data_IF_734342290251
#
_entry.id   IF_734342290251
#
_cell.length_a   1.000
_cell.length_b   1.000
_cell.length_c   1.000
_cell.angle_alpha   90.00
_cell.angle_beta   90.00
_cell.angle_gamma   90.00
#
_symmetry.space_group_name_H-M   'P 1'
#
loop_
_entity.id
_entity.type
_entity.pdbx_description
1 polymer ?
#
# COMPACT_ATOMS: atom_id res chain seq x y z
N UNK A 1 -14.45 21.40 -35.58
CA UNK A 1 -13.85 20.17 -35.10
C UNK A 1 -15.14 19.51 -35.10
N UNK A 2 -14.53 18.00 -35.16
CA UNK A 2 -15.59 16.85 -35.21
C UNK A 2 -14.82 16.02 -34.09
N UNK A 3 -15.17 15.84 -32.69
CA UNK A 3 -14.31 14.73 -32.15
C UNK A 3 -14.76 13.59 -31.92
N UNK A 4 -14.46 12.71 -32.57
CA UNK A 4 -14.70 11.37 -32.78
C UNK A 4 -14.14 10.44 -31.14
N UNK A 5 -15.24 10.03 -30.23
CA UNK A 5 -15.31 9.53 -29.14
C UNK A 5 -15.44 8.03 -29.57
N UNK A 6 -14.18 7.59 -29.45
CA UNK A 6 -14.11 6.00 -29.22
C UNK A 6 -13.91 4.93 -28.12
N UNK A 7 -14.54 3.66 -27.21
CA UNK A 7 -14.26 3.00 -26.79
C UNK A 7 -13.89 1.83 -27.17
N UNK A 8 -13.20 0.86 -26.67
CA UNK A 8 -12.81 -0.44 -27.41
C UNK A 8 -12.80 -1.55 -26.28
N UNK A 9 -14.30 -1.50 -25.39
CA UNK A 9 -14.94 -2.82 -25.19
C UNK A 9 -15.53 -3.81 -26.35
N UNK A 10 -15.04 -4.92 -27.20
CA UNK A 10 -15.17 -6.11 -27.59
C UNK A 10 -15.55 -5.46 -29.11
N UNK A 11 -14.91 -5.62 -29.89
CA UNK A 11 -15.02 -4.99 -31.61
C UNK A 11 -15.77 -4.08 -32.06
N UNK A 12 -16.51 -3.52 -30.84
CA UNK A 12 -17.73 -2.17 -31.31
C UNK A 12 -16.91 -0.57 -31.26
N UNK A 13 -17.32 0.08 -31.66
CA UNK A 13 -16.82 1.15 -31.80
C UNK A 13 -17.51 2.09 -31.98
N UNK A 14 -17.42 3.35 -30.49
CA UNK A 14 -18.50 4.66 -30.54
C UNK A 14 -17.95 5.51 -31.53
N UNK A 15 -18.93 6.42 -31.98
CA UNK A 15 -18.15 7.50 -33.09
C UNK A 15 -18.93 8.72 -31.76
N UNK A 16 -18.84 9.78 -31.77
CA UNK A 16 -18.61 10.87 -31.80
C UNK A 16 -19.13 11.66 -32.75
N UNK A 17 -19.92 12.71 -33.40
CA UNK A 17 -20.51 13.43 -34.54
C UNK A 17 -21.27 14.80 -34.58
N UNK A 18 -20.87 15.68 -35.27
CA UNK A 18 -21.65 16.97 -34.95
C UNK A 18 -22.80 16.32 -35.03
N UNK A 19 -24.44 17.62 -34.73
CA UNK A 19 -25.50 16.94 -35.18
C UNK A 19 -25.69 16.46 -36.44
N UNK A 20 -26.33 15.61 -37.15
CA UNK A 20 -26.63 15.37 -38.46
C UNK A 20 -27.18 16.44 -39.38
N UNK A 21 -27.63 17.11 -39.30
CA UNK A 21 -28.24 18.53 -39.67
C UNK A 21 -26.99 19.53 -39.87
N UNK A 22 -25.59 19.09 -38.82
CA UNK A 22 -23.98 19.99 -39.32
C UNK A 22 -23.48 18.95 -40.31
N UNK A 23 -23.61 17.50 -40.27
CA UNK A 23 -22.71 17.00 -41.08
C UNK A 23 -23.73 17.20 -42.87
N UNK A 24 -24.57 17.29 -42.78
CA UNK A 24 -25.52 17.70 -44.22
C UNK A 24 -25.05 19.04 -44.94
N UNK A 25 -25.10 19.56 -43.66
CA UNK A 25 -24.45 21.27 -44.34
C UNK A 25 -23.25 21.11 -44.61
N UNK A 26 -22.56 20.35 -44.64
CA UNK A 26 -20.65 19.99 -44.97
C UNK A 26 -21.11 20.21 -46.91
N UNK A 27 -19.76 20.39 -47.66
CA UNK A 27 -19.76 21.08 -48.54
C UNK A 27 -20.09 19.45 -49.95
N UNK A 28 -20.16 19.12 -50.46
CA UNK A 28 -20.28 17.92 -51.24
C UNK A 28 -18.79 17.35 -51.87
N UNK A 29 -18.65 16.45 -51.16
CA UNK A 29 -17.09 15.66 -51.45
C UNK A 29 -16.69 16.05 -49.89
N UNK A 30 -17.23 16.68 -49.19
CA UNK A 30 -16.23 16.69 -47.41
C UNK A 30 -16.68 14.83 -47.36
N UNK A 31 -15.41 14.10 -46.66
CA UNK A 31 -15.29 13.19 -46.41
C UNK A 31 -16.02 12.36 -45.34
N UNK A 32 -16.44 13.65 -44.49
CA UNK A 32 -17.29 13.55 -43.56
C UNK A 32 -18.64 13.46 -43.58
N UNK A 33 -18.90 13.28 -44.85
CA UNK A 33 -20.91 13.08 -45.26
C UNK A 33 -20.80 11.66 -45.48
N UNK A 34 -19.73 10.72 -45.47
CA UNK A 34 -19.70 9.59 -45.69
C UNK A 34 -20.51 8.88 -44.52
N UNK A 35 -20.38 9.40 -43.16
CA UNK A 35 -21.10 8.96 -41.95
C UNK A 35 -22.76 9.10 -42.04
N UNK A 36 -23.50 10.00 -42.81
CA UNK A 36 -24.35 9.84 -43.57
C UNK A 36 -25.39 8.68 -44.19
N UNK A 37 -23.73 8.10 -44.57
CA UNK A 37 -24.26 6.52 -44.99
C UNK A 37 -24.52 5.06 -44.33
N UNK A 38 -24.32 5.37 -42.89
CA UNK A 38 -24.09 4.52 -42.40
C UNK A 38 -25.77 3.84 -41.82
N UNK A 39 -26.28 2.90 -42.73
CA UNK A 39 -27.28 2.59 -42.12
C UNK A 39 -27.30 1.50 -41.13
N UNK A 40 -25.84 1.20 -40.64
CA UNK A 40 -26.13 0.33 -39.06
C UNK A 40 -25.66 1.20 -37.87
N UNK A 41 -26.17 2.51 -38.07
CA UNK A 41 -26.39 3.40 -36.67
C UNK A 41 -27.19 3.80 -35.72
N UNK A 42 -27.42 2.49 -35.01
CA UNK A 42 -28.14 2.52 -33.94
C UNK A 42 -28.11 3.52 -32.98
N UNK A 43 -28.66 5.01 -32.95
CA UNK A 43 -28.52 5.74 -32.09
C UNK A 43 -29.18 5.40 -31.39
N UNK A 44 -28.86 5.47 -29.91
CA UNK A 44 -29.51 5.42 -28.40
C UNK A 44 -30.60 6.81 -28.16
N UNK A 45 -31.56 6.56 -28.51
CA UNK A 45 -32.33 7.72 -28.32
C UNK A 45 -33.37 8.03 -29.24
N UNK A 46 -34.16 7.84 -29.87
CA UNK A 46 -35.69 8.33 -30.90
C UNK A 46 -35.76 9.41 -30.21
N UNK A 47 -35.82 9.79 -29.07
CA UNK A 47 -36.77 10.50 -27.69
C UNK A 47 -36.13 12.40 -27.28
N UNK A 48 -34.75 12.06 -27.66
CA UNK A 48 -33.55 13.28 -27.05
C UNK A 48 -33.88 14.34 -28.76
N UNK A 49 -34.33 15.53 -28.01
CA UNK A 49 -34.65 17.06 -28.23
C UNK A 49 -33.46 17.32 -29.76
N UNK A 50 -34.72 18.03 -30.72
CA UNK A 50 -33.84 18.23 -31.96
C UNK A 50 -33.26 19.38 -31.66
N UNK A 51 -31.73 19.44 -32.23
CA UNK A 51 -31.24 20.26 -31.80
C UNK A 51 -29.59 20.61 -31.32
N UNK A 52 -29.30 19.96 -30.57
CA UNK A 52 -27.95 20.40 -29.60
C UNK A 52 -27.27 19.00 -28.89
N UNK A 53 -27.59 17.48 -29.16
CA UNK A 53 -27.43 16.71 -28.85
C UNK A 53 -26.18 16.06 -29.75
N UNK A 54 -25.44 15.58 -29.45
CA UNK A 54 -23.87 14.95 -29.74
C UNK A 54 -24.42 13.90 -30.91
N UNK A 55 -24.46 12.96 -31.60
CA UNK A 55 -24.72 12.21 -32.52
C UNK A 55 -23.40 11.11 -32.33
N UNK A 56 -23.79 9.66 -31.42
CA UNK A 56 -23.12 8.36 -31.52
C UNK A 56 -23.40 7.15 -31.73
N UNK A 57 -22.79 6.25 -32.05
CA UNK A 57 -22.92 4.97 -32.79
C UNK A 57 -22.09 4.32 -32.73
N UNK A 58 -21.73 2.99 -32.98
CA UNK A 58 -20.59 1.60 -33.09
C UNK A 58 -20.92 1.44 -34.34
N UNK A 59 -19.30 1.19 -34.53
CA UNK A 59 -18.75 0.86 -35.85
C UNK A 59 -18.25 -1.08 -35.54
N UNK A 60 -18.81 -2.03 -36.30
CA UNK A 60 -18.44 -3.21 -35.95
C UNK A 60 -17.18 -3.55 -37.00
N UNK A 61 -15.72 -3.89 -36.47
CA UNK A 61 -15.25 -4.09 -37.35
C UNK A 61 -15.16 -5.93 -37.87
N UNK A 62 -15.86 -6.37 -37.66
CA UNK A 62 -16.38 -7.62 -38.16
C UNK A 62 -16.97 -7.79 -39.52
N UNK A 63 -17.59 -6.66 -39.77
CA UNK A 63 -18.16 -6.34 -41.03
C UNK A 63 -16.94 -5.87 -42.36
N UNK A 64 -17.74 -6.26 -43.63
CA UNK A 64 -16.83 -5.26 -44.56
C UNK A 64 -16.88 -4.33 -43.89
N UNK A 65 -18.44 -3.26 -44.12
CA UNK A 65 -18.81 -2.13 -43.96
C UNK A 65 -18.22 -0.92 -42.55
N UNK A 66 -17.76 -2.01 -42.10
CA UNK A 66 -17.54 -0.99 -40.48
C UNK A 66 -15.89 -1.08 -40.95
N UNK A 67 -15.10 -2.33 -41.83
CA UNK A 67 -13.23 -2.40 -41.86
C UNK A 67 -13.41 -0.64 -43.00
N UNK A 68 -14.16 -0.80 -43.64
CA UNK A 68 -14.04 0.48 -44.75
C UNK A 68 -14.17 1.44 -44.12
N UNK A 69 -15.38 1.74 -43.39
CA UNK A 69 -15.64 3.57 -42.60
C UNK A 69 -13.99 3.84 -41.55
N UNK A 70 -13.96 2.24 -40.79
CA UNK A 70 -12.84 2.52 -40.06
C UNK A 70 -11.28 3.01 -41.14
N UNK A 71 -11.12 2.87 -42.03
CA UNK A 71 -10.06 2.97 -43.13
C UNK A 71 -10.23 4.48 -43.06
N UNK A 72 -11.24 5.06 -43.69
CA UNK A 72 -11.69 5.89 -44.59
C UNK A 72 -11.65 7.26 -43.34
N UNK A 73 -11.86 6.84 -42.14
CA UNK A 73 -11.94 8.01 -40.76
C UNK A 73 -11.04 8.29 -40.04
N UNK A 74 -10.03 7.40 -40.19
CA UNK A 74 -8.28 7.06 -39.54
C UNK A 74 -7.26 8.10 -40.46
N UNK A 75 -7.67 8.27 -41.91
CA UNK A 75 -7.13 8.97 -42.58
C UNK A 75 -7.83 10.79 -42.81
N UNK A 76 -8.50 11.13 -41.88
CA UNK A 76 -9.26 12.35 -41.83
C UNK A 76 -8.51 13.29 -40.81
N UNK A 77 -7.26 13.97 -40.67
CA UNK A 77 -6.43 14.96 -40.46
C UNK A 77 -7.39 15.37 -38.46
N UNK A 78 -8.85 16.34 -39.31
CA UNK A 78 -9.67 16.77 -38.14
C UNK A 78 -10.19 15.58 -37.02
N UNK A 79 -9.97 14.85 -37.27
CA UNK A 79 -10.60 13.61 -36.37
C UNK A 79 -9.70 13.05 -35.12
N UNK A 80 -10.42 13.38 -34.12
CA UNK A 80 -9.87 13.11 -32.77
C UNK A 80 -10.58 11.01 -32.83
N UNK A 81 -9.26 10.39 -32.41
CA UNK A 81 -9.63 9.04 -32.30
C UNK A 81 -9.11 8.90 -30.63
N UNK A 82 -10.07 8.16 -29.90
CA UNK A 82 -9.63 8.12 -28.49
C UNK A 82 -9.82 6.21 -28.27
N UNK A 83 -8.50 5.81 -28.09
CA UNK A 83 -8.63 4.34 -28.06
C UNK A 83 -8.93 3.75 -26.87
N UNK A 84 -9.04 3.00 -25.70
CA UNK A 84 -9.19 2.52 -24.66
C UNK A 84 -8.57 1.08 -24.44
N UNK A 85 -7.17 1.01 -24.10
CA UNK A 85 -6.85 0.12 -24.44
C UNK A 85 -6.80 -0.92 -23.06
N UNK A 86 -7.78 -1.85 -22.74
CA UNK A 86 -8.16 -2.89 -21.46
C UNK A 86 -6.84 -3.58 -22.23
N UNK A 87 -7.08 -4.97 -22.16
CA UNK A 87 -5.77 -6.26 -22.34
C UNK A 87 -5.28 -6.15 -24.07
N UNK A 88 -5.98 -5.16 -24.96
CA UNK A 88 -5.45 -5.64 -26.34
C UNK A 88 -4.25 -4.71 -26.92
N UNK A 89 -3.95 -4.97 -28.14
CA UNK A 89 -2.86 -4.25 -28.81
C UNK A 89 -3.39 -3.54 -29.39
N UNK A 90 -2.77 -2.12 -29.69
CA UNK A 90 -2.78 -0.88 -30.85
C UNK A 90 -2.28 -1.66 -32.09
N UNK A 91 -2.84 -2.12 -33.24
CA UNK A 91 -2.05 -2.06 -33.98
C UNK A 91 -1.99 -1.36 -35.60
N UNK A 92 -2.43 -0.29 -35.29
CA UNK A 92 -2.66 0.43 -35.86
C UNK A 92 -1.07 1.68 -36.31
N UNK A 93 -0.42 2.09 -37.06
CA UNK A 93 0.73 3.20 -36.97
C UNK A 93 0.06 4.22 -37.08
N UNK A 94 1.18 5.79 -36.60
CA UNK A 94 0.43 6.91 -36.51
C UNK A 94 -0.52 7.12 -37.74
N UNK A 95 -2.09 7.44 -37.43
CA UNK A 95 -2.91 7.39 -38.58
C UNK A 95 -2.72 9.24 -38.96
N UNK A 96 -3.09 9.78 -40.07
CA UNK A 96 -2.96 11.18 -40.15
C UNK A 96 -4.03 11.82 -39.28
N UNK A 97 -4.69 11.28 -38.43
CA UNK A 97 -5.51 11.85 -37.79
C UNK A 97 -5.53 12.18 -35.85
N UNK A 98 -5.98 12.87 -35.33
CA UNK A 98 -5.41 13.19 -33.87
C UNK A 98 -5.86 11.44 -33.43
N UNK A 99 -4.51 11.09 -32.61
CA UNK A 99 -5.18 9.44 -31.60
C UNK A 99 -4.93 10.10 -30.01
N UNK A 100 -5.72 9.70 -29.07
CA UNK A 100 -5.67 9.82 -27.62
C UNK A 100 -5.70 8.46 -27.46
N UNK A 101 -4.79 7.57 -26.40
CA UNK A 101 -4.80 5.87 -26.14
C UNK A 101 -5.00 6.34 -24.47
N UNK A 102 -5.87 5.57 -24.60
CA UNK A 102 -6.32 5.37 -22.67
C UNK A 102 -5.50 4.10 -22.30
N UNK A 103 -4.74 3.67 -21.93
CA UNK A 103 -4.01 2.65 -21.50
C UNK A 103 -3.28 2.23 -20.30
N UNK A 104 -3.49 0.58 -19.68
CA UNK A 104 -2.60 0.25 -18.78
C UNK A 104 -1.25 1.03 -19.10
N UNK A 105 -0.16 1.13 -18.07
CA UNK A 105 1.40 1.40 -18.40
C UNK A 105 1.92 0.24 -19.46
N UNK A 106 1.28 -0.75 -19.89
CA UNK A 106 2.11 -1.74 -20.86
C UNK A 106 2.35 -0.81 -22.27
N UNK A 107 3.50 -0.61 -22.58
CA UNK A 107 4.19 -0.07 -23.63
C UNK A 107 4.11 -1.44 -24.72
N UNK A 108 4.09 -1.87 -24.52
CA UNK A 108 4.07 -3.07 -25.69
C UNK A 108 2.83 -2.82 -26.19
N UNK A 109 1.44 -2.83 -25.53
CA UNK A 109 0.08 -2.48 -26.42
C UNK A 109 -0.34 -1.79 -27.35
N UNK A 110 0.72 -0.82 -27.39
CA UNK A 110 0.61 0.13 -28.07
C UNK A 110 1.85 0.65 -28.66
N UNK A 111 3.20 -0.51 -28.66
CA UNK A 111 4.53 -0.38 -29.20
C UNK A 111 4.38 0.48 -30.53
N UNK A 112 3.56 -0.31 -31.61
CA UNK A 112 3.41 0.31 -33.19
C UNK A 112 3.53 1.44 -33.01
N UNK A 113 2.57 2.39 -32.26
CA UNK A 113 2.40 4.04 -31.96
C UNK A 113 3.37 4.67 -31.77
N UNK A 114 4.20 3.88 -30.70
CA UNK A 114 5.44 4.90 -30.08
C UNK A 114 6.58 4.59 -30.70
N UNK A 115 6.82 3.35 -31.63
CA UNK A 115 8.17 3.36 -32.77
C UNK A 115 7.93 3.29 -34.16
N UNK A 116 6.70 4.12 -34.32
CA UNK A 116 6.78 4.01 -35.63
C UNK A 116 7.39 5.64 -36.34
N UNK A 117 7.65 6.27 -35.55
CA UNK A 117 8.86 7.20 -36.50
C UNK A 117 8.43 9.04 -36.55
N UNK A 118 9.15 9.65 -36.43
CA UNK A 118 8.77 11.15 -36.31
C UNK A 118 7.82 12.18 -35.99
N UNK A 119 6.63 11.45 -35.08
CA UNK A 119 5.96 11.63 -34.03
C UNK A 119 5.80 12.31 -32.89
N UNK A 120 5.61 13.41 -31.98
CA UNK A 120 5.88 13.59 -30.61
C UNK A 120 4.91 12.48 -29.89
N UNK A 121 4.74 11.20 -29.50
CA UNK A 121 3.96 10.47 -29.09
C UNK A 121 4.42 10.92 -27.43
N UNK A 122 3.19 11.82 -26.66
CA UNK A 122 2.95 12.76 -25.30
C UNK A 122 2.87 11.22 -24.66
N UNK A 123 3.03 10.65 -23.65
CA UNK A 123 2.56 9.96 -22.98
C UNK A 123 2.60 10.45 -20.89
N UNK A 124 0.86 10.79 -20.66
CA UNK A 124 0.37 11.77 -19.39
C UNK A 124 0.01 10.16 -18.90
N UNK A 125 0.09 10.27 -17.26
CA UNK A 125 0.05 9.56 -16.64
C UNK A 125 -1.58 10.46 -15.70
N UNK A 126 -2.57 9.35 -15.53
CA UNK A 126 -3.49 10.10 -14.53
C UNK A 126 -3.32 9.53 -13.59
N UNK A 127 -3.33 10.60 -12.30
CA UNK A 127 -3.48 10.17 -11.20
C UNK A 127 -4.71 10.00 -10.37
N UNK A 128 -4.42 9.39 -9.35
CA UNK A 128 -5.79 9.24 -8.55
C UNK A 128 -6.67 10.55 -8.05
N UNK A 129 -7.90 10.50 -8.05
CA UNK A 129 -8.18 11.57 -7.53
C UNK A 129 -7.91 12.03 -5.73
N UNK A 130 -7.54 13.20 -5.71
CA UNK A 130 -7.64 13.68 -4.22
C UNK A 130 -9.11 13.49 -3.50
N UNK A 131 -8.58 13.99 -2.12
CA UNK A 131 -10.42 13.93 -1.61
C UNK A 131 -11.08 14.97 -1.84
N UNK A 132 -10.67 16.30 -2.22
CA UNK A 132 -10.88 17.51 -2.68
C UNK A 132 -11.70 17.15 -4.12
N UNK A 133 -11.13 17.00 -4.76
CA UNK A 133 -11.70 16.11 -6.25
C UNK A 133 -13.06 15.61 -6.05
N UNK A 134 -13.03 14.54 -5.40
CA UNK A 134 -14.46 13.39 -4.80
C UNK A 134 -15.54 14.28 -4.10
N UNK A 135 -14.82 15.29 -3.64
CA UNK A 135 -16.24 15.79 -3.18
C UNK A 135 -16.67 16.77 -3.59
N UNK A 136 -16.20 17.63 -4.62
CA UNK A 136 -16.63 18.37 -5.96
C UNK A 136 -17.44 17.46 -6.60
N UNK A 137 -17.22 15.88 -6.87
CA UNK A 137 -17.59 15.20 -7.85
C UNK A 137 -18.88 14.73 -7.09
N UNK A 138 -19.17 14.60 -5.77
CA UNK A 138 -20.48 14.63 -5.12
C UNK A 138 -21.20 15.62 -4.90
N UNK A 139 -20.84 16.64 -4.93
CA UNK A 139 -21.83 18.32 -4.71
C UNK A 139 -22.42 18.21 -6.33
N UNK A 140 -21.54 17.99 -7.25
CA UNK A 140 -22.20 18.31 -8.26
C UNK A 140 -22.68 16.94 -9.37
N UNK A 141 -22.53 15.84 -8.51
CA UNK A 141 -23.77 14.74 -8.94
C UNK A 141 -25.00 14.78 -7.98
N UNK A 142 -25.24 15.65 -6.91
CA UNK A 142 -26.62 15.71 -6.31
C UNK A 142 -27.07 17.08 -6.75
N UNK A 143 -26.46 18.09 -7.69
CA UNK A 143 -27.36 19.14 -8.23
C UNK A 143 -27.70 18.89 -9.18
N UNK A 144 -27.32 17.33 -10.13
CA UNK A 144 -27.95 17.43 -11.33
C UNK A 144 -28.42 15.70 -11.83
N UNK A 145 -28.72 14.87 -10.82
CA UNK A 145 -29.14 13.22 -10.45
C UNK A 145 -29.63 13.04 -10.07
N UNK A 146 -30.87 12.62 -9.96
CA UNK A 146 -31.73 11.73 -8.01
C UNK A 146 -31.19 10.21 -8.11
N UNK A 147 -30.39 9.57 -9.22
CA UNK A 147 -29.83 8.52 -9.43
C UNK A 147 -28.67 8.31 -9.15
N UNK A 148 -27.79 9.61 -9.17
CA UNK A 148 -26.09 9.32 -9.34
C UNK A 148 -25.46 9.02 -8.12
N UNK A 149 -26.08 9.64 -6.57
CA UNK A 149 -25.23 8.90 -5.50
C UNK A 149 -26.40 8.74 -4.43
N UNK A 150 -26.29 7.34 -4.38
CA UNK A 150 -27.01 6.99 -2.71
C UNK A 150 -26.17 7.23 -1.79
N UNK A 151 -24.93 6.93 -2.09
CA UNK A 151 -24.01 6.71 -1.28
C UNK A 151 -23.83 8.15 -0.54
N UNK A 152 -23.62 7.80 0.90
CA UNK A 152 -23.50 8.52 1.76
C UNK A 152 -22.17 9.46 1.78
N UNK A 153 -21.49 10.70 2.47
CA UNK A 153 -20.28 10.93 2.58
C UNK A 153 -19.44 10.34 3.07
N UNK A 154 -19.98 9.92 4.24
CA UNK A 154 -19.27 9.07 5.24
C UNK A 154 -18.82 7.65 4.26
N UNK A 155 -19.81 7.18 3.92
CA UNK A 155 -19.23 5.70 2.81
C UNK A 155 -18.62 5.96 2.00
N UNK A 156 -18.34 7.20 1.01
CA UNK A 156 -17.02 7.39 0.33
C UNK A 156 -16.48 7.68 1.19
N UNK A 157 -16.09 8.66 1.94
CA UNK A 157 -14.86 8.95 3.30
C UNK A 157 -14.01 7.49 3.23
N UNK A 158 -15.17 6.60 3.91
CA UNK A 158 -14.63 4.97 4.40
C UNK A 158 -14.12 4.34 2.64
N UNK A 159 -14.64 4.21 1.90
CA UNK A 159 -13.51 3.67 0.85
C UNK A 159 -12.71 4.55 0.35
N UNK A 160 -12.74 5.73 0.22
CA UNK A 160 -11.16 6.89 0.05
C UNK A 160 -9.84 6.14 0.99
N UNK A 161 -10.61 5.92 2.43
CA UNK A 161 -9.54 5.46 3.31
C UNK A 161 -9.07 3.98 3.01
N UNK A 162 -9.81 3.52 2.31
CA UNK A 162 -9.77 2.10 2.33
C UNK A 162 -9.21 1.41 0.50
N UNK A 163 -9.54 2.42 -0.75
CA UNK A 163 -9.41 2.15 -2.03
C UNK A 163 -8.58 3.34 -2.19
N UNK A 164 -8.42 3.95 -1.63
CA UNK A 164 -7.77 5.60 -2.25
C UNK A 164 -8.70 6.43 -2.73
N UNK A 165 -7.93 6.85 -4.24
CA UNK A 165 -8.68 7.56 -4.44
C UNK A 165 -9.40 7.43 -6.30
N UNK A 166 -9.51 5.95 -6.43
CA UNK A 166 -9.91 5.44 -7.42
C UNK A 166 -11.31 5.16 -7.50
N UNK A 167 -12.22 6.05 -8.63
CA UNK A 167 -13.00 6.84 -9.18
C UNK A 167 -14.65 5.42 -8.89
N UNK A 168 -13.82 4.75 -9.66
CA UNK A 168 -14.84 3.34 -9.78
C UNK A 168 -14.91 2.46 -8.62
N UNK A 169 -13.90 2.43 -7.29
CA UNK A 169 -14.01 2.19 -6.29
C UNK A 169 -15.02 2.74 -5.16
N UNK A 170 -14.48 4.22 -5.20
CA UNK A 170 -15.23 5.34 -4.38
C UNK A 170 -17.17 5.24 -4.95
N UNK A 171 -17.99 5.30 -6.21
CA UNK A 171 -18.86 5.74 -6.13
C UNK A 171 -19.12 4.12 -7.05
N UNK A 172 -18.57 3.44 -7.33
CA UNK A 172 -18.92 1.47 -7.75
C UNK A 172 -20.20 1.29 -6.69
N UNK A 173 -19.99 -0.22 -7.11
CA UNK A 173 -21.18 -1.27 -5.91
C UNK A 173 -19.89 -1.44 -4.97
N UNK A 174 -20.04 -1.40 -3.50
CA UNK A 174 -18.90 -1.99 -2.67
C UNK A 174 -18.89 -3.59 -2.33
N UNK A 175 -19.56 -4.35 -2.65
CA UNK A 175 -19.45 -5.08 -2.52
C UNK A 175 -18.27 -5.77 -3.80
N UNK A 176 -18.89 -4.71 -5.07
CA UNK A 176 -17.90 -5.46 -6.26
C UNK A 176 -16.54 -4.95 -6.01
N UNK A 177 -16.13 -3.84 -4.85
CA UNK A 177 -14.94 -3.34 -5.02
C UNK A 177 -14.09 -3.89 -3.61
N UNK A 178 -14.54 -4.48 -2.82
CA UNK A 178 -14.20 -5.75 -2.04
C UNK A 178 -14.14 -7.08 -2.34
N UNK A 179 -14.67 -7.42 -3.29
CA UNK A 179 -14.29 -8.34 -4.16
C UNK A 179 -13.63 -8.40 -5.08
N UNK A 180 -12.77 -7.35 -5.97
CA UNK A 180 -11.45 -7.36 -6.51
C UNK A 180 -10.52 -7.14 -5.32
N UNK A 181 -10.75 -6.36 -4.07
CA UNK A 181 -9.37 -6.44 -3.20
C UNK A 181 -9.14 -7.76 -3.08
N UNK A 182 -10.10 -8.44 -2.71
CA UNK A 182 -10.21 -9.86 -1.84
C UNK A 182 -8.94 -10.59 -3.14
N UNK A 183 -9.69 -10.49 -3.86
CA UNK A 183 -9.01 -11.21 -5.30
C UNK A 183 -8.09 -10.77 -5.44
N UNK A 184 -7.42 -9.47 -5.44
CA UNK A 184 -5.85 -8.73 -5.72
C UNK A 184 -4.77 -9.76 -4.81
N UNK A 185 -5.34 -8.86 -3.71
CA UNK A 185 -4.47 -9.84 -2.55
C UNK A 185 -3.89 -11.23 -2.67
N UNK A 186 -5.71 -11.98 -2.75
CA UNK A 186 -5.43 -13.63 -2.78
C UNK A 186 -4.05 -13.67 -3.54
N UNK A 187 -4.30 -13.34 -4.92
CA UNK A 187 -3.41 -13.70 -6.23
C UNK A 187 -1.79 -13.14 -5.99
N UNK A 188 -1.84 -11.58 -5.25
CA UNK A 188 -0.56 -11.78 -4.91
C UNK A 188 0.24 -12.43 -4.04
N UNK A 189 -0.32 -12.84 -3.18
CA UNK A 189 0.21 -13.65 -2.43
C UNK A 189 0.31 -15.15 -2.33
N UNK A 190 -0.09 -15.56 -3.61
CA UNK A 190 0.02 -16.81 -4.14
C UNK A 190 1.48 -17.21 -4.42
N UNK A 191 2.67 -16.45 -5.02
CA UNK A 191 3.93 -16.78 -5.45
C UNK A 191 4.82 -15.49 -5.10
N UNK A 192 5.71 -15.46 -5.01
CA UNK A 192 6.68 -14.32 -5.49
C UNK A 192 6.84 -13.38 -7.07
N UNK A 193 6.64 -14.29 -7.96
CA UNK A 193 6.58 -13.55 -9.08
C UNK A 193 5.04 -13.01 -9.46
N UNK A 194 3.94 -13.28 -8.28
CA UNK A 194 2.25 -13.16 -8.39
C UNK A 194 2.38 -11.83 -7.70
N UNK A 195 3.26 -11.82 -6.46
CA UNK A 195 3.84 -10.42 -5.86
C UNK A 195 4.51 -9.28 -6.41
N UNK A 196 5.28 -9.79 -7.22
CA UNK A 196 6.15 -8.68 -8.56
C UNK A 196 5.02 -8.13 -9.33
N UNK A 197 4.75 -9.08 -9.78
CA UNK A 197 3.58 -8.19 -10.61
C UNK A 197 2.53 -7.70 -10.41
N UNK A 198 1.67 -8.11 -9.37
CA UNK A 198 0.55 -7.51 -9.20
C UNK A 198 1.34 -6.06 -8.40
N UNK A 199 2.46 -5.29 -7.82
CA UNK A 199 2.56 -4.84 -7.43
C UNK A 199 3.66 -3.74 -8.62
N UNK A 200 3.81 -3.95 -10.00
CA UNK A 200 4.17 -3.45 -10.91
C UNK A 200 3.13 -3.43 -12.33
N UNK A 201 2.56 -1.62 -12.22
CA UNK A 201 1.37 -1.63 -13.01
C UNK A 201 1.84 -1.44 -14.55
N UNK A 202 2.94 -1.75 -15.06
CA UNK A 202 3.44 -2.53 -16.03
C UNK A 202 3.01 -3.98 -16.41
N UNK A 203 2.68 -4.82 -15.16
CA UNK A 203 3.17 -6.14 -15.20
C UNK A 203 2.02 -6.88 -16.00
N UNK A 204 2.25 -8.07 -16.07
CA UNK A 204 1.44 -8.92 -16.77
C UNK A 204 -0.33 -9.07 -16.69
N UNK A 205 -0.71 -8.44 -15.10
CA UNK A 205 -1.62 -8.58 -14.22
C UNK A 205 -1.72 -6.82 -13.68
N UNK A 206 -2.32 -6.13 -14.86
CA UNK A 206 -2.93 -4.16 -14.54
C UNK A 206 -3.69 -4.27 -14.21
N UNK A 207 -4.90 -4.97 -14.02
CA UNK A 207 -6.41 -5.39 -12.99
C UNK A 207 -6.33 -5.19 -11.56
N UNK A 208 -5.13 -6.33 -11.73
CA UNK A 208 -4.61 -6.55 -10.02
C UNK A 208 -3.63 -5.41 -9.60
N UNK A 209 -3.12 -5.31 -10.26
CA UNK A 209 -1.92 -4.10 -10.18
C UNK A 209 -3.00 -2.58 -9.78
N UNK A 210 -3.51 -2.26 -10.27
CA UNK A 210 -4.39 -1.30 -10.37
C UNK A 210 -5.37 -1.05 -9.08
N UNK A 211 -5.80 -2.34 -8.69
CA UNK A 211 -6.42 -2.31 -7.27
C UNK A 211 -5.46 -2.48 -5.99
N UNK A 212 -4.40 -2.61 -6.01
CA UNK A 212 -3.16 -2.43 -5.06
C UNK A 212 -2.45 -1.01 -5.01
N UNK A 213 -2.13 -0.78 -6.32
CA UNK A 213 -1.16 0.20 -6.57
C UNK A 213 -1.97 1.12 -6.73
N UNK A 214 -1.58 2.61 -7.22
CA UNK A 214 -1.74 3.88 -8.01
C UNK A 214 -0.19 4.54 -8.70
N UNK A 215 -0.45 5.25 -9.70
CA UNK A 215 0.57 5.93 -9.68
C UNK A 215 0.12 7.51 -9.69
N UNK A 216 1.50 7.76 -9.72
CA UNK A 216 1.13 9.05 -9.05
C UNK A 216 2.31 10.07 -9.88
N UNK A 217 1.89 11.04 -11.01
CA UNK A 217 2.54 11.84 -11.83
C UNK A 217 3.28 12.53 -11.41
N UNK A 218 4.44 13.39 -11.67
CA UNK A 218 5.07 14.50 -11.40
C UNK A 218 4.14 15.63 -11.84
N UNK A 219 4.77 16.72 -11.71
CA UNK A 219 3.81 17.99 -12.20
C UNK A 219 3.68 18.06 -13.63
N UNK A 220 4.58 17.21 -14.19
CA UNK A 220 4.14 17.10 -15.90
C UNK A 220 3.19 16.49 -16.54
N UNK A 221 2.99 15.27 -15.44
CA UNK A 221 2.34 13.96 -15.73
C UNK A 221 3.18 12.95 -16.55
N UNK A 222 4.49 13.36 -17.00
CA UNK A 222 5.39 12.22 -17.50
C UNK A 222 6.00 11.26 -16.74
N UNK A 223 6.95 12.25 -15.24
CA UNK A 223 7.58 10.87 -14.48
C UNK A 223 6.53 10.79 -13.28
N UNK A 224 6.23 9.47 -13.33
CA UNK A 224 5.46 8.95 -12.21
C UNK A 224 6.58 7.61 -11.28
N UNK A 225 6.00 7.82 -9.85
CA UNK A 225 6.01 7.09 -8.56
C UNK A 225 4.85 6.49 -8.67
N UNK A 226 5.02 5.35 -8.23
CA UNK A 226 4.11 3.98 -7.92
C UNK A 226 4.14 3.79 -6.47
N UNK A 227 2.85 3.62 -6.09
CA UNK A 227 2.68 3.72 -4.01
C UNK A 227 0.98 3.08 -3.93
N UNK A 228 0.91 2.60 -2.63
CA UNK A 228 -0.35 1.48 -2.68
C UNK A 228 -1.58 2.76 -2.79
N UNK A 229 -2.68 2.36 -2.91
CA UNK A 229 -3.46 2.52 -3.40
C UNK A 229 -4.57 3.14 -2.15
N UNK A 230 -4.04 2.38 -0.94
CA UNK A 230 -4.50 3.31 0.06
C UNK A 230 -3.05 2.67 1.58
N UNK A 231 -3.13 2.66 2.81
CA UNK A 231 -2.58 2.30 3.68
C UNK A 231 -3.50 0.99 4.24
N UNK A 232 -4.33 0.89 4.27
CA UNK A 232 -5.49 0.26 4.39
C UNK A 232 -4.56 -1.25 3.61
N UNK A 233 -4.60 -1.27 2.29
CA UNK A 233 -4.58 -2.16 1.17
C UNK A 233 -3.55 -2.89 1.57
N UNK A 234 -2.23 -1.64 1.56
CA UNK A 234 -0.92 -2.08 2.55
C UNK A 234 -0.74 -3.26 3.27
N UNK A 235 -1.34 -2.89 4.81
CA UNK A 235 -1.45 -3.03 5.66
C UNK A 235 -2.63 -4.70 5.50
N UNK A 236 -2.97 -4.98 4.70
CA UNK A 236 -3.89 -6.45 4.70
C UNK A 236 -3.07 -7.08 3.85
N UNK A 237 -2.67 -6.29 2.56
CA UNK A 237 -1.53 -7.34 1.87
C UNK A 237 -0.34 -8.02 2.83
N UNK A 238 0.24 -7.29 3.58
CA UNK A 238 1.34 -7.41 4.22
C UNK A 238 1.05 -7.81 5.65
N UNK A 239 0.05 -8.25 5.78
CA UNK A 239 -0.82 -8.96 7.42
C UNK A 239 -0.59 -10.38 6.30
N UNK A 240 -1.43 -10.74 5.06
CA UNK A 240 -1.35 -11.70 4.83
C UNK A 240 -0.58 -12.28 3.92
N UNK A 241 0.89 -11.49 3.72
CA UNK A 241 2.26 -11.91 3.77
C UNK A 241 2.96 -12.61 4.87
N UNK A 242 2.86 -11.79 6.18
CA UNK A 242 3.15 -12.47 7.02
C UNK A 242 2.97 -13.34 7.74
N UNK A 243 1.32 -13.57 7.33
CA UNK A 243 0.77 -14.91 8.06
C UNK A 243 1.34 -16.34 7.25
N UNK A 244 1.46 -16.13 6.02
CA UNK A 244 1.80 -16.71 5.13
C UNK A 244 3.10 -17.96 5.23
N UNK A 245 4.09 -16.79 5.87
CA UNK A 245 5.36 -17.22 6.54
C UNK A 245 6.47 -17.71 5.32
N UNK A 246 5.97 -17.98 3.94
CA UNK A 246 6.34 -18.72 2.56
C UNK A 246 7.17 -17.52 1.60
N UNK A 247 7.61 -16.19 2.35
CA UNK A 247 8.26 -15.64 1.32
C UNK A 247 9.48 -14.80 1.96
N UNK A 248 10.79 -15.25 0.81
CA UNK A 248 12.11 -14.74 1.28
C UNK A 248 12.35 -13.60 1.71
N UNK A 249 13.23 -13.27 2.28
CA UNK A 249 13.60 -11.40 2.73
C UNK A 249 13.83 -11.04 1.26
N UNK A 250 14.14 -11.48 0.42
CA UNK A 250 14.82 -10.95 -1.11
C UNK A 250 13.13 -10.87 -2.04
N UNK A 251 12.15 -11.16 -1.78
CA UNK A 251 10.82 -10.95 -2.61
C UNK A 251 10.35 -9.80 -1.41
N UNK A 252 10.40 -9.37 -0.29
CA UNK A 252 10.27 -8.79 0.27
C UNK A 252 10.89 -6.85 0.25
N UNK A 253 11.90 -7.39 -0.25
CA UNK A 253 13.14 -6.09 -0.29
C UNK A 253 12.14 -5.67 -1.90
N UNK A 254 12.30 -6.96 -2.69
CA UNK A 254 11.45 -6.80 -4.06
C UNK A 254 10.24 -6.13 -4.51
N UNK A 255 9.37 -6.78 -3.57
CA UNK A 255 7.97 -6.10 -3.34
C UNK A 255 8.14 -4.33 -2.82
N UNK A 256 9.26 -4.08 -2.21
CA UNK A 256 9.40 -2.86 -1.51
C UNK A 256 9.95 -1.61 -2.38
N UNK A 257 11.00 -2.40 -3.04
CA UNK A 257 12.02 -1.58 -4.02
C UNK A 257 11.74 -0.60 -4.96
N UNK A 258 10.48 -1.40 -5.62
CA UNK A 258 9.94 -0.15 -6.41
C UNK A 258 8.58 0.63 -6.53
N UNK A 259 8.28 0.68 -5.05
CA UNK A 259 7.07 1.72 -4.83
C UNK A 259 8.30 2.43 -4.13
N UNK A 260 7.95 4.04 -3.74
CA UNK A 260 8.49 5.21 -3.32
C UNK A 260 7.83 5.01 -2.04
N UNK A 261 7.90 3.61 -0.93
CA UNK A 261 7.70 3.40 0.14
C UNK A 261 8.60 4.00 1.25
N UNK A 262 7.50 4.78 2.05
CA UNK A 262 8.15 5.33 3.64
C UNK A 262 9.50 3.99 4.21
N UNK A 263 10.65 4.42 3.76
CA UNK A 263 11.59 3.85 4.70
C UNK A 263 11.54 2.93 6.25
N UNK A 264 10.80 3.82 6.86
CA UNK A 264 10.20 3.11 7.94
C UNK A 264 9.91 2.03 7.98
N UNK A 265 8.68 2.22 7.12
CA UNK A 265 7.73 1.34 6.74
C UNK A 265 8.52 -0.21 6.88
N UNK A 266 9.25 -0.41 5.61
CA UNK A 266 9.90 -1.44 4.85
C UNK A 266 10.60 -1.78 6.19
N UNK A 267 11.67 -0.81 7.01
CA UNK A 267 12.61 -1.01 8.03
C UNK A 267 11.75 -2.12 9.05
N UNK A 268 10.34 -1.63 9.68
CA UNK A 268 9.51 -2.46 10.62
C UNK A 268 9.35 -3.61 9.91
N UNK A 269 8.96 -4.07 9.04
CA UNK A 269 8.45 -5.20 8.18
C UNK A 269 9.57 -6.12 8.32
N UNK A 270 11.05 -6.02 7.77
CA UNK A 270 12.15 -6.25 7.94
C UNK A 270 12.19 -6.77 9.19
N UNK A 271 12.19 -6.61 10.56
CA UNK A 271 11.94 -6.93 11.65
C UNK A 271 10.52 -8.09 11.71
N UNK A 272 9.95 -7.88 11.76
CA UNK A 272 8.37 -8.52 12.26
C UNK A 272 9.27 -9.81 11.57
N UNK A 273 9.47 -9.92 10.21
CA UNK A 273 10.08 -10.87 9.51
C UNK A 273 10.86 -11.66 9.64
N UNK A 274 11.81 -10.80 10.48
CA UNK A 274 13.45 -11.89 11.08
C UNK A 274 13.19 -12.49 12.51
N UNK A 275 11.76 -11.97 13.04
CA UNK A 275 11.59 -12.06 14.05
C UNK A 275 10.58 -13.11 14.44
N UNK A 276 9.82 -13.62 13.47
CA UNK A 276 8.98 -14.48 13.41
C UNK A 276 9.59 -16.01 12.57
N UNK A 277 10.57 -15.58 11.57
CA UNK A 277 11.49 -16.78 10.79
C UNK A 277 13.12 -16.29 11.21
N UNK A 278 13.19 -17.11 12.47
CA UNK A 278 14.69 -16.80 13.27
C UNK A 278 14.99 -18.03 12.29
N UNK A 279 16.13 -18.05 11.31
CA UNK A 279 16.85 -19.08 10.94
C UNK A 279 18.69 -18.60 11.58
N UNK A 280 18.46 -19.24 12.33
CA UNK A 280 19.69 -19.04 13.04
C UNK A 280 20.28 -17.70 12.66
N UNK A 281 19.65 -16.52 13.07
CA UNK A 281 19.67 -15.49 12.24
C UNK A 281 20.62 -14.75 13.35
N UNK A 282 21.67 -13.86 12.84
CA UNK A 282 23.02 -13.18 13.36
C UNK A 282 22.46 -11.76 13.62
N UNK A 283 21.44 -11.09 14.88
CA UNK A 283 21.50 -9.70 15.03
C UNK A 283 22.77 -9.43 15.71
N UNK A 284 23.38 -8.12 15.39
CA UNK A 284 23.81 -6.82 16.17
C UNK A 284 22.76 -6.01 17.82
N UNK A 285 23.39 -6.38 18.43
CA UNK A 285 22.94 -5.82 19.73
C UNK A 285 23.87 -5.43 20.83
N UNK A 286 22.91 -4.18 21.34
CA UNK A 286 23.99 -2.90 21.97
C UNK A 286 23.45 -2.73 23.59
N UNK A 287 23.44 -3.23 24.56
CA UNK A 287 22.81 -2.70 25.82
C UNK A 287 23.12 -1.13 26.04
N UNK A 288 21.88 -0.98 26.46
CA UNK A 288 21.48 0.69 26.48
C UNK A 288 21.18 1.02 28.00
N UNK A 289 21.55 0.10 28.67
CA UNK A 289 20.83 0.15 30.55
C UNK A 289 19.98 -0.27 30.78
N UNK A 290 19.41 0.09 32.10
CA UNK A 290 18.55 -0.23 32.40
C UNK A 290 17.78 1.30 32.74
N UNK A 291 16.48 1.69 32.56
CA UNK A 291 15.93 2.86 32.18
C UNK A 291 15.77 3.57 33.29
N UNK A 292 16.22 3.77 34.37
CA UNK A 292 16.61 4.58 35.41
C UNK A 292 17.88 4.11 36.56
N UNK A 293 18.11 5.03 36.87
CA UNK A 293 19.29 4.35 38.41
C UNK A 293 18.27 4.84 39.49
N UNK A 294 18.84 4.66 41.08
CA UNK A 294 18.22 4.84 42.31
C UNK A 294 17.53 6.60 42.29
N UNK A 295 18.28 7.05 41.81
CA UNK A 295 18.53 8.65 41.62
C UNK A 295 17.83 9.04 40.34
N UNK A 296 17.31 8.28 39.17
CA UNK A 296 17.04 9.19 38.20
C UNK A 296 18.31 9.73 37.17
N UNK A 297 19.55 9.41 37.64
CA UNK A 297 20.21 9.55 36.81
C UNK A 297 20.37 8.39 36.04
N UNK A 298 21.52 8.75 34.99
CA UNK A 298 21.99 7.86 33.80
C UNK A 298 22.83 6.68 34.14
N UNK A 299 22.41 5.87 34.26
CA UNK A 299 23.50 4.75 34.34
C UNK A 299 24.69 4.76 33.38
N UNK A 300 25.77 4.68 33.48
CA UNK A 300 26.94 5.07 32.67
C UNK A 300 27.23 3.69 31.96
N UNK A 301 27.77 3.83 30.59
CA UNK A 301 28.29 2.80 29.83
C UNK A 301 27.13 1.65 29.07
N UNK A 302 26.72 2.32 28.14
CA UNK A 302 26.40 1.19 26.75
C UNK A 302 27.01 0.48 26.40
N UNK A 303 27.32 -0.94 26.05
CA UNK A 303 28.19 -1.88 25.37
C UNK A 303 28.72 -1.19 24.18
N UNK A 304 29.56 -1.78 23.56
CA UNK A 304 29.91 -2.17 22.37
C UNK A 304 28.68 -2.94 21.64
N UNK A 305 28.22 -2.66 20.50
CA UNK A 305 27.38 -3.38 19.87
C UNK A 305 27.99 -4.37 19.87
N UNK A 306 27.96 -5.68 19.84
CA UNK A 306 28.18 -7.07 19.10
C UNK A 306 27.10 -8.27 18.65
N UNK A 307 27.47 -9.47 18.03
CA UNK A 307 26.77 -9.75 17.13
C UNK A 307 26.12 -11.29 17.95
N UNK A 308 24.98 -11.39 18.15
CA UNK A 308 24.40 -12.46 18.59
C UNK A 308 23.23 -13.49 17.91
N UNK A 309 23.12 -14.58 17.96
CA UNK A 309 22.08 -15.39 17.58
C UNK A 309 20.68 -15.26 18.29
N UNK A 310 19.68 -15.09 17.67
CA UNK A 310 18.42 -15.10 18.23
C UNK A 310 18.04 -16.60 18.50
N UNK A 311 17.61 -16.68 19.79
CA UNK A 311 17.00 -17.83 20.55
C UNK A 311 15.21 -18.14 20.52
N UNK A 312 15.09 -18.20 18.98
CA UNK A 312 13.36 -18.55 18.62
C UNK A 312 12.99 -19.68 18.17
N UNK A 313 12.18 -20.52 18.38
CA UNK A 313 12.33 -21.83 18.24
C UNK A 313 10.99 -21.74 16.97
N UNK A 314 11.50 -21.96 15.90
CA UNK A 314 10.00 -21.85 14.43
C UNK A 314 8.51 -22.64 14.78
N UNK A 315 8.48 -23.54 15.95
CA UNK A 315 7.42 -24.26 16.01
C UNK A 315 6.89 -23.25 17.35
N UNK A 316 7.31 -22.74 18.34
CA UNK A 316 6.29 -21.97 19.20
C UNK A 316 5.79 -20.75 18.93
N UNK A 317 5.87 -20.02 18.00
CA UNK A 317 5.88 -18.98 17.03
C UNK A 317 4.17 -18.64 16.45
N UNK A 318 3.47 -18.86 17.07
CA UNK A 318 2.10 -18.46 16.41
C UNK A 318 1.99 -16.65 16.48
N UNK A 319 1.53 -16.53 15.61
CA UNK A 319 1.43 -14.93 15.19
C UNK A 319 0.17 -14.61 15.65
N UNK A 320 -0.10 -13.94 16.58
CA UNK A 320 -1.64 -13.44 17.21
C UNK A 320 -1.61 -12.39 16.71
N UNK A 321 -2.75 -11.65 15.59
CA UNK A 321 -2.78 -10.26 15.63
C UNK A 321 -4.21 -9.93 16.48
N UNK A 322 -3.73 -8.74 17.74
CA UNK A 322 -4.75 -7.90 17.56
C UNK A 322 -5.08 -7.21 17.63
N UNK A 323 -6.48 -6.60 17.73
CA UNK A 323 -7.09 -4.94 17.49
C UNK A 323 -6.32 -4.17 18.61
N UNK A 324 -5.71 -3.18 18.01
CA UNK A 324 -5.17 -1.51 18.91
C UNK A 324 -5.02 -1.65 20.18
N UNK A 325 -5.26 -2.60 21.28
CA UNK A 325 -5.17 -1.78 22.52
C UNK A 325 -4.67 -3.25 23.46
N UNK A 326 -3.72 -3.40 23.80
CA UNK A 326 -3.14 -4.81 24.60
C UNK A 326 -4.26 -5.42 26.13
N UNK A 327 -5.16 -4.42 26.05
CA UNK A 327 -5.88 -4.77 26.75
C UNK A 327 -7.10 -5.83 26.49
N UNK A 328 -7.28 -5.88 25.30
CA UNK A 328 -7.69 -6.76 24.33
C UNK A 328 -7.95 -7.88 24.13
N UNK A 329 -6.17 -8.28 24.24
CA UNK A 329 -5.59 -9.53 23.98
C UNK A 329 -5.89 -10.17 25.50
N UNK A 330 -7.05 -11.50 25.41
CA UNK A 330 -7.29 -12.42 26.00
C UNK A 330 -6.80 -13.50 26.70
N UNK A 331 -5.69 -13.37 25.90
CA UNK A 331 -4.85 -14.91 26.40
C UNK A 331 -3.32 -14.68 25.64
N UNK A 332 -2.62 -14.91 26.14
CA UNK A 332 -1.06 -14.77 25.87
C UNK A 332 -0.11 -16.31 26.18
N UNK A 333 0.40 -16.94 25.19
CA UNK A 333 1.00 -18.01 25.23
C UNK A 333 2.40 -17.93 25.34
N UNK A 334 3.48 -18.48 26.06
CA UNK A 334 4.77 -18.80 25.86
C UNK A 334 5.12 -18.80 24.79
N UNK A 335 6.34 -18.43 24.03
CA UNK A 335 6.57 -18.33 22.35
C UNK A 335 5.69 -17.56 21.83
N UNK A 336 4.67 -17.10 22.05
CA UNK A 336 3.48 -16.27 21.35
C UNK A 336 4.44 -15.22 20.62
N UNK A 337 4.44 -14.88 19.26
CA UNK A 337 4.63 -13.52 18.85
C UNK A 337 3.24 -12.49 18.69
N UNK A 338 3.43 -11.27 19.71
CA UNK A 338 1.88 -10.41 19.10
C UNK A 338 2.23 -9.25 18.78
N UNK A 339 1.37 -9.11 17.89
CA UNK A 339 1.82 -7.98 16.65
C UNK A 339 0.29 -7.38 16.72
N UNK A 340 0.22 -5.87 16.74
CA UNK A 340 -1.23 -4.97 16.68
C UNK A 340 -1.21 -4.52 15.50
N UNK A 341 -2.46 -4.85 15.07
CA UNK A 341 -3.15 -4.66 13.76
C UNK A 341 -2.65 -3.19 13.29
N UNK A 342 -2.64 -2.48 13.82
CA UNK A 342 -2.63 -1.12 13.40
C UNK A 342 -1.40 -0.60 14.34
N UNK A 343 -0.86 0.55 14.47
CA UNK A 343 0.41 1.60 15.55
C UNK A 343 -0.37 2.14 15.85
N UNK A 344 -1.10 1.73 17.11
CA UNK A 344 -1.79 2.39 18.06
C UNK A 344 -1.10 1.91 18.96
N UNK A 345 0.25 1.25 19.81
CA UNK A 345 1.24 1.50 20.85
C UNK A 345 1.38 2.33 20.77
N UNK A 346 2.05 3.52 21.19
CA UNK A 346 3.03 4.78 21.26
C UNK A 346 4.03 3.89 21.50
N UNK A 347 5.31 3.37 20.80
CA UNK A 347 6.12 3.16 21.79
C UNK A 347 6.59 1.50 21.79
N UNK A 348 5.60 0.52 20.99
CA UNK A 348 5.56 -0.51 21.18
C UNK A 348 5.37 -0.95 19.71
N UNK A 349 6.01 -1.98 19.07
CA UNK A 349 5.49 -2.29 17.42
C UNK A 349 4.75 -3.73 17.47
N UNK A 350 5.80 -4.37 18.72
CA UNK A 350 5.61 -5.97 18.99
C UNK A 350 5.94 -6.04 20.32
N UNK A 351 5.49 -7.81 20.62
CA UNK A 351 5.75 -8.43 21.78
C UNK A 351 5.88 -9.91 22.11
N UNK A 352 6.33 -10.69 22.84
CA UNK A 352 6.64 -11.89 22.87
C UNK A 352 7.09 -12.18 24.10
N UNK A 353 6.46 -13.40 24.95
CA UNK A 353 7.03 -14.07 26.44
C UNK A 353 7.75 -15.04 25.75
N UNK A 354 8.77 -15.54 26.47
CA UNK A 354 9.46 -16.50 26.39
C UNK A 354 10.23 -17.67 27.47
N UNK A 355 10.71 -18.25 27.45
CA UNK A 355 11.49 -19.24 28.27
C UNK A 355 13.18 -18.77 28.12
N UNK A 356 14.20 -18.49 29.11
CA UNK A 356 14.99 -18.47 29.23
C UNK A 356 15.17 -16.29 28.21
N UNK A 357 16.86 -15.91 28.31
CA UNK A 357 16.78 -14.87 27.42
C UNK A 357 16.71 -15.14 25.97
N UNK A 358 16.58 -13.82 25.21
CA UNK A 358 16.21 -14.16 24.01
C UNK A 358 17.34 -14.59 23.36
N UNK A 359 18.52 -14.46 23.08
CA UNK A 359 19.38 -14.67 22.28
C UNK A 359 20.40 -15.39 23.31
N UNK A 360 21.59 -16.46 22.04
CA UNK A 360 22.39 -16.97 22.90
C UNK A 360 23.34 -16.17 23.55
N UNK A 361 23.83 -16.42 24.72
CA UNK A 361 25.03 -15.20 25.15
C UNK A 361 26.14 -16.59 24.93
N UNK A 362 27.49 -16.11 24.07
CA UNK A 362 28.66 -16.84 24.17
C UNK A 362 29.30 -17.03 25.56
N UNK A 363 29.66 -18.13 25.49
CA UNK A 363 30.54 -18.36 26.83
C UNK A 363 31.64 -17.72 27.20
N UNK A 364 31.35 -16.48 27.99
CA UNK A 364 32.69 -15.66 28.73
C UNK A 364 32.18 -14.11 28.79
N UNK A 365 30.70 -13.78 28.58
CA UNK A 365 29.80 -12.47 28.91
C UNK A 365 29.85 -12.42 30.39
N UNK A 366 31.00 -11.94 30.94
CA UNK A 366 30.66 -12.04 32.91
C UNK A 366 29.84 -10.52 33.12
N UNK A 367 29.15 -9.43 31.95
CA UNK A 367 28.73 -8.24 32.27
C UNK A 367 27.12 -8.30 32.28
N UNK A 368 26.70 -9.67 31.93
CA UNK A 368 25.13 -9.80 32.53
C UNK A 368 25.07 -10.81 33.27
N UNK A 369 24.62 -10.04 34.50
CA UNK A 369 23.67 -10.77 35.63
C UNK A 369 22.07 -10.70 35.23
N UNK A 370 22.12 -11.10 34.05
CA UNK A 370 20.70 -12.03 33.66
C UNK A 370 20.62 -13.80 34.15
N UNK A 371 19.63 -13.79 35.14
CA UNK A 371 19.39 -15.04 35.31
C UNK A 371 19.62 -16.28 34.22
N UNK A 372 20.48 -16.78 34.49
CA UNK A 372 20.91 -17.97 33.21
C UNK A 372 19.82 -19.52 32.98
N UNK A 373 18.96 -18.88 33.47
CA UNK A 373 17.75 -20.24 33.67
C UNK A 373 16.88 -20.63 32.46
N UNK A 374 16.52 -21.98 31.86
CA UNK A 374 15.51 -21.79 30.89
C UNK A 374 14.74 -21.84 31.55
N UNK A 375 14.32 -22.08 32.70
CA UNK A 375 13.09 -21.66 33.33
C UNK A 375 12.25 -20.05 33.60
N UNK A 376 13.53 -18.95 33.55
CA UNK A 376 13.10 -17.58 33.52
C UNK A 376 11.83 -17.37 32.23
N UNK A 377 11.34 -16.73 32.74
CA UNK A 377 10.28 -15.88 32.01
C UNK A 377 10.36 -14.93 31.88
N UNK A 378 10.66 -14.36 30.38
CA UNK A 378 10.92 -13.03 29.76
C UNK A 378 9.89 -12.17 29.52
N UNK A 379 10.06 -11.24 29.21
CA UNK A 379 8.98 -10.45 28.39
C UNK A 379 9.60 -9.47 27.18
N UNK A 380 9.44 -9.87 25.78
CA UNK A 380 10.02 -8.80 25.21
C UNK A 380 9.44 -8.21 24.83
N UNK A 381 9.84 -6.57 24.93
CA UNK A 381 8.81 -5.63 23.74
C UNK A 381 9.45 -5.14 22.73
N UNK A 382 9.18 -4.75 21.48
CA UNK A 382 9.92 -4.26 20.42
C UNK A 382 9.45 -2.90 20.28
N UNK A 383 10.25 -1.63 19.71
CA UNK A 383 10.37 -0.44 19.11
C UNK A 383 10.64 -0.37 17.77
N UNK A 384 10.29 0.02 17.04
CA UNK A 384 11.05 -0.23 15.72
C UNK A 384 11.19 1.11 15.01
N UNK A 385 12.54 1.63 14.91
CA UNK A 385 12.55 3.38 15.09
C UNK A 385 14.03 2.93 14.12
N UNK A 386 13.07 3.90 12.79
CA UNK A 386 14.86 4.31 11.82
C UNK A 386 15.75 5.60 12.72
N UNK A 387 15.47 6.16 13.86
CA UNK A 387 15.73 7.58 13.99
C UNK A 387 15.98 7.77 15.65
N UNK A 388 17.20 8.05 16.21
CA UNK A 388 16.97 8.28 17.61
C UNK A 388 15.98 9.69 18.28
N UNK A 389 15.60 10.22 17.15
CA UNK A 389 14.54 11.59 17.22
C UNK A 389 13.49 11.22 18.82
N UNK A 390 13.64 12.61 19.23
CA UNK A 390 12.27 12.35 20.75
C UNK A 390 11.22 12.16 20.08
N UNK A 391 10.57 11.89 18.73
CA UNK A 391 9.00 12.35 18.64
C UNK A 391 8.51 10.50 18.97
N UNK A 392 8.97 9.46 19.25
CA UNK A 392 8.95 8.61 19.15
C UNK A 392 9.32 7.99 21.37
N UNK A 393 9.50 8.95 22.05
CA UNK A 393 9.61 8.51 23.28
C UNK A 393 8.83 7.45 23.73
N UNK A 394 9.53 6.10 24.61
CA UNK A 394 8.72 5.08 25.56
C UNK A 394 8.05 5.85 26.36
N UNK A 395 6.71 5.78 26.31
CA UNK A 395 5.66 6.48 27.32
C UNK A 395 5.73 5.75 28.95
N UNK A 396 6.45 5.71 29.88
CA UNK A 396 6.52 4.85 31.31
C UNK A 396 5.68 4.21 31.63
N UNK A 397 4.14 5.01 31.36
CA UNK A 397 3.03 4.45 31.83
C UNK A 397 2.39 3.32 30.73
N UNK A 398 2.24 3.25 29.25
CA UNK A 398 2.51 2.08 28.41
C UNK A 398 3.30 0.91 28.49
N UNK A 399 4.49 1.13 29.13
CA UNK A 399 5.01 -0.12 29.47
C UNK A 399 4.45 -0.63 30.82
N UNK A 400 3.84 -0.03 31.61
CA UNK A 400 3.65 -0.61 32.52
C UNK A 400 2.43 -0.91 32.35
N UNK A 401 1.47 -0.68 31.62
CA UNK A 401 0.06 -1.41 31.32
C UNK A 401 0.20 -2.25 30.89
N UNK A 402 1.16 -2.76 29.97
CA UNK A 402 1.65 -4.03 29.01
C UNK A 402 1.93 -5.09 29.82
N UNK A 403 2.84 -4.49 30.83
CA UNK A 403 3.48 -5.79 31.74
C UNK A 403 2.49 -6.69 32.57
N UNK A 404 1.22 -5.37 33.52
CA UNK A 404 0.48 -5.59 34.41
C UNK A 404 -0.46 -6.82 33.44
N UNK A 405 -0.87 -6.41 32.52
CA UNK A 405 -1.87 -6.94 31.95
C UNK A 405 -1.00 -8.68 31.22
N UNK A 406 0.43 -8.56 30.77
CA UNK A 406 1.18 -9.93 30.55
C UNK A 406 0.96 -10.51 31.31
N UNK A 407 1.68 -10.00 32.66
CA UNK A 407 1.72 -10.82 34.37
C UNK A 407 0.23 -11.35 34.19
N UNK A 408 -0.96 -10.66 34.49
CA UNK A 408 -2.45 -10.88 34.96
C UNK A 408 -2.99 -12.38 34.22
N UNK A 409 -2.63 -12.07 32.64
CA UNK A 409 -2.91 -13.39 31.74
C UNK A 409 -2.41 -14.46 32.03
N UNK A 410 -0.69 -14.26 32.32
CA UNK A 410 -0.26 -15.37 32.54
C UNK A 410 -0.21 -15.69 34.17
N UNK A 411 -0.94 -15.43 35.05
CA UNK A 411 -0.99 -15.38 36.20
C UNK A 411 -0.10 -15.68 37.27
N UNK A 412 1.05 -15.21 36.36
CA UNK A 412 2.49 -15.22 36.73
C UNK A 412 3.52 -14.13 36.83
N UNK A 413 4.29 -13.57 37.51
CA UNK A 413 5.14 -12.86 37.37
C UNK A 413 6.12 -12.98 35.81
N UNK A 414 6.36 -12.05 34.83
CA UNK A 414 7.85 -12.19 34.67
C UNK A 414 9.28 -11.98 34.76
N UNK A 415 10.00 -12.84 34.92
CA UNK A 415 11.60 -12.64 35.65
C UNK A 415 11.89 -11.51 34.92
N UNK A 416 12.35 -11.60 33.61
CA UNK A 416 12.94 -10.58 33.45
C UNK A 416 12.11 -9.74 32.14
N UNK A 417 12.74 -8.60 31.88
CA UNK A 417 11.47 -7.84 30.75
C UNK A 417 12.86 -6.85 29.87
N UNK A 418 12.49 -7.19 28.60
CA UNK A 418 13.54 -6.41 27.74
C UNK A 418 12.88 -5.29 27.06
N UNK A 419 13.26 -4.56 26.09
CA UNK A 419 13.13 -3.13 25.61
C UNK A 419 14.11 -2.71 24.67
N UNK A 420 13.98 -3.54 23.44
CA UNK A 420 14.41 -3.84 22.41
C UNK A 420 14.42 -2.34 21.33
N UNK A 421 15.00 -1.78 20.97
CA UNK A 421 14.79 -0.51 19.65
C UNK A 421 15.53 -1.39 18.68
N UNK A 422 14.91 -1.88 17.33
CA UNK A 422 15.08 -2.27 16.07
C UNK A 422 15.35 -0.79 15.44
N UNK A 423 16.70 -0.40 15.33
CA UNK A 423 17.70 0.19 14.58
C UNK A 423 18.35 0.46 13.53
N UNK A 424 18.46 1.15 12.86
CA UNK A 424 19.32 0.65 11.59
C UNK A 424 20.64 1.19 11.94
N UNK A 425 21.01 1.98 12.63
CA UNK A 425 22.71 2.85 13.30
C UNK A 425 22.92 2.51 14.42
N UNK A 426 23.17 1.32 15.08
CA UNK A 426 23.23 0.53 16.90
C UNK A 426 24.06 1.39 17.29
N UNK A 427 25.09 1.75 16.58
CA UNK A 427 26.43 2.27 17.07
C UNK A 427 26.03 3.87 17.69
N UNK A 428 25.38 4.14 16.75
CA UNK A 428 24.92 6.17 17.26
C UNK A 428 23.82 5.92 18.21
N UNK A 429 23.01 5.32 18.30
CA UNK A 429 21.43 4.70 19.10
C UNK A 429 22.20 5.40 20.46
N UNK A 430 21.79 6.37 21.06
CA UNK A 430 21.87 6.51 22.32
C UNK A 430 20.21 6.01 23.29
N UNK A 431 20.74 6.02 24.62
CA UNK A 431 19.77 5.61 25.67
C UNK A 431 18.48 6.20 25.70
N UNK A 432 17.41 6.06 25.85
CA UNK A 432 16.37 6.30 25.36
C UNK A 432 16.12 6.52 27.00
N UNK A 433 15.24 7.93 27.16
CA UNK A 433 14.70 8.31 28.65
C UNK A 433 13.28 7.47 28.73
N UNK A 434 12.05 7.11 29.33
CA UNK A 434 11.16 6.75 29.60
C UNK A 434 10.68 7.95 30.05
N UNK A 435 9.03 8.97 29.15
CA UNK A 435 8.65 10.22 29.33
C UNK A 435 6.94 9.87 29.82
N UNK A 436 6.50 11.12 30.09
CA UNK A 436 4.91 11.39 30.59
C UNK A 436 3.86 11.31 29.86
N UNK A 437 2.88 11.03 29.56
CA UNK A 437 1.87 11.20 28.34
C UNK A 437 2.08 12.89 27.81
N UNK A 438 2.30 14.05 28.77
CA UNK A 438 2.84 15.34 28.16
C UNK A 438 3.85 15.64 27.20
N UNK A 439 4.21 14.03 27.21
CA UNK A 439 5.73 14.16 26.70
C UNK A 439 7.12 15.07 27.90
N UNK A 440 7.23 15.03 28.76
CA UNK A 440 7.95 15.35 29.93
C UNK A 440 8.60 14.24 30.51
N UNK A 441 10.10 14.33 31.15
CA UNK A 441 10.87 13.47 31.55
C UNK A 441 10.20 13.02 33.09
N UNK A 442 10.26 12.06 33.16
CA UNK A 442 9.71 12.11 34.71
C UNK A 442 10.80 12.40 35.74
N UNK A 443 10.40 13.46 36.43
CA UNK A 443 10.71 14.14 37.74
C UNK A 443 11.26 13.59 38.86
N UNK A 444 10.18 12.33 39.08
CA UNK A 444 10.02 11.47 40.51
C UNK A 444 10.24 10.00 39.90
N UNK A 445 11.32 9.56 40.28
CA UNK A 445 11.23 7.86 39.34
C UNK A 445 10.24 7.02 40.39
N UNK A 446 10.01 7.35 41.53
CA UNK A 446 9.86 6.70 42.57
C UNK A 446 7.55 6.02 42.50
N UNK A 447 7.27 6.49 41.52
CA UNK A 447 5.78 6.59 41.03
C UNK A 447 5.47 5.16 40.11
N UNK A 448 6.96 4.97 39.34
CA UNK A 448 6.93 4.26 38.64
C UNK A 448 7.83 3.12 38.73
N UNK A 449 8.93 3.31 39.96
CA UNK A 449 10.76 2.36 39.71
C UNK A 449 10.01 0.71 40.44
N UNK A 450 8.90 0.08 40.57
CA UNK A 450 8.87 -1.30 40.89
C UNK A 450 9.30 -2.08 39.21
N UNK A 451 8.16 -1.36 38.48
CA UNK A 451 8.07 -2.10 37.32
C UNK A 451 9.43 -1.55 36.23
N UNK A 452 9.87 -0.08 36.20
CA UNK A 452 10.61 0.14 35.43
C UNK A 452 12.14 -0.11 35.56
N UNK A 453 12.32 -0.35 36.72
CA UNK A 453 13.76 -0.93 37.24
C UNK A 453 14.41 -1.80 36.77
N UNK A 454 12.89 -3.15 36.20
CA UNK A 454 13.37 -4.45 36.09
C UNK A 454 13.89 -4.39 34.38
N UNK A 455 13.15 -3.10 33.77
CA UNK A 455 13.74 -2.82 32.09
C UNK A 455 14.60 -2.85 31.85
N UNK A 456 15.23 -3.92 31.27
CA UNK A 456 17.03 -3.58 30.52
C UNK A 456 16.60 -2.73 28.77
N UNK A 457 17.26 -2.06 28.88
CA UNK A 457 16.64 -1.61 27.16
C UNK A 457 17.93 -2.31 26.56
N UNK A 458 18.09 -2.53 25.13
CA UNK A 458 18.95 -2.63 24.50
C UNK A 458 18.55 -1.75 22.65
N UNK A 459 19.55 -1.96 22.01
CA UNK A 459 19.41 -1.52 20.89
C UNK A 459 19.80 -2.99 19.91
N UNK A 460 19.74 -2.81 18.78
CA UNK A 460 19.11 -3.71 18.31
C UNK A 460 19.06 -3.78 16.25
N UNK A 461 20.58 -3.86 15.68
CA UNK A 461 19.94 -3.93 14.15
C UNK A 461 20.36 -5.49 13.23
N UNK A 462 19.96 -5.39 12.19
CA UNK A 462 20.03 -6.71 11.04
C UNK A 462 21.57 -6.28 10.73
N UNK A 463 22.23 -7.34 10.28
CA UNK A 463 23.49 -7.62 10.14
C UNK A 463 24.00 -6.93 9.20
#
# INVERSE_FOLDING_TARGET
MCPVLYNFRNLKRFLVTPPLDGLRRLPNGDPRKELLKLNEFQGAGSDELPGHSCWWGQIDLDTAGGRELYTNLKNLRALWLLVDLHDEEYKDSHPPCHVVIFASLRSDRFKSFTSGGDGNTITLCMPPWSWEEVKLCKEASEEHTEEFVQVSEDDIRNRFEQFGGSARFLFGQLNYANSELQKAISKAVCSESDLVQALQPEGTHPSISSTLVHIFPGEDFEEKTVQFASERIRNELVGQLLERRAFTEQIWLNATRGLSIDRAFQFEMQWHFCLQNPRDRSIWLKYLGSGCDAQGQQTKNGSSARQVKLKFKQSENTLSLFDNDITNVKEIKVGQYLKPKLKNFPGIDALAVYRGPLWHSEKGDQGDEVAQGDDVLSLTMWQMTITADNDHRTKGHVLKTVIQHVEGLLGVSVNAIYLLYAVENIDKFPFQRYVKDDGKAFQDAREFRPHLERIQQYAVALP
#
